data_IF_271411528668
#
_entry.id   IF_271411528668
#
_cell.length_a   1.000
_cell.length_b   1.000
_cell.length_c   1.000
_cell.angle_alpha   90.00
_cell.angle_beta   90.00
_cell.angle_gamma   90.00
#
_symmetry.space_group_name_H-M   'P 1'
#
loop_
_entity.id
_entity.type
_entity.pdbx_description
1 polymer ?
#
# COMPACT_ATOMS: atom_id res chain seq x y z
N UNK A 1 8.46 23.02 12.89
CA UNK A 1 7.34 22.22 14.38
C UNK A 1 7.19 20.94 14.00
N UNK A 2 6.92 20.15 14.25
CA UNK A 2 5.93 18.85 13.38
C UNK A 2 4.30 19.93 13.97
N UNK A 3 3.45 18.81 13.45
CA UNK A 3 2.41 18.73 13.53
C UNK A 3 1.50 17.91 13.80
N UNK A 4 0.50 17.41 14.24
CA UNK A 4 -0.67 16.79 14.74
C UNK A 4 -1.60 17.00 14.01
N UNK A 5 -2.30 16.08 13.19
CA UNK A 5 -3.13 16.26 11.82
C UNK A 5 -4.17 14.51 12.14
N UNK A 6 -5.19 14.88 11.28
CA UNK A 6 -5.79 13.19 10.83
C UNK A 6 -5.18 13.12 9.44
N UNK A 7 -5.21 11.82 9.06
CA UNK A 7 -5.30 11.39 8.17
C UNK A 7 -5.88 11.56 7.10
N UNK A 8 -7.49 11.86 7.62
CA UNK A 8 -8.32 11.99 6.36
C UNK A 8 -8.12 13.81 5.79
N UNK A 9 -7.15 14.67 6.73
CA UNK A 9 -7.11 15.80 6.43
C UNK A 9 -5.96 16.19 5.45
N UNK A 10 -4.85 15.40 5.31
CA UNK A 10 -3.96 15.07 4.43
C UNK A 10 -3.88 14.50 3.50
N UNK A 11 -5.02 13.19 3.40
CA UNK A 11 -5.49 11.82 2.57
C UNK A 11 -6.33 11.78 2.03
N UNK A 12 -7.14 11.10 1.15
CA UNK A 12 -8.24 10.45 0.33
C UNK A 12 -7.99 9.15 0.60
N UNK A 13 -8.72 8.62 0.53
CA UNK A 13 -9.26 6.69 0.68
C UNK A 13 -10.20 6.43 0.01
N UNK A 14 -9.64 5.71 -1.73
CA UNK A 14 -11.03 4.86 -2.18
C UNK A 14 -10.57 3.60 -2.07
N UNK A 15 -11.79 3.29 -2.57
CA UNK A 15 -11.89 1.45 -2.30
C UNK A 15 -10.96 0.70 -3.82
N UNK A 16 -10.86 -0.03 -3.69
CA UNK A 16 -10.42 -1.00 -5.20
C UNK A 16 -11.50 -1.57 -6.04
N UNK A 17 -11.37 -1.72 -7.07
CA UNK A 17 -12.46 -2.37 -7.89
C UNK A 17 -12.59 -4.15 -7.86
N UNK A 18 -13.57 -4.60 -7.34
CA UNK A 18 -14.03 -5.81 -7.89
C UNK A 18 -13.55 -6.55 -8.78
N UNK A 19 -12.87 -7.29 -9.17
CA UNK A 19 -12.55 -8.33 -10.08
C UNK A 19 -12.16 -9.91 -9.74
N UNK A 20 -12.99 -10.58 -10.38
CA UNK A 20 -12.60 -11.91 -9.95
C UNK A 20 -11.45 -12.56 -10.60
N UNK A 21 -10.90 -13.45 -9.56
CA UNK A 21 -9.24 -14.17 -10.20
C UNK A 21 -9.74 -14.51 -11.44
N UNK A 22 -11.13 -14.69 -11.97
CA UNK A 22 -10.84 -15.97 -13.14
C UNK A 22 -11.40 -14.43 -14.51
N UNK A 23 -10.91 -13.33 -14.55
CA UNK A 23 -10.76 -11.83 -15.28
C UNK A 23 -9.94 -11.51 -15.05
N UNK A 24 -8.14 -12.23 -14.34
CA UNK A 24 -6.91 -11.61 -14.40
C UNK A 24 -6.24 -12.41 -15.99
N UNK A 25 -5.52 -12.15 -16.47
CA UNK A 25 -4.92 -12.42 -17.65
C UNK A 25 -3.43 -12.35 -17.85
N UNK A 26 -2.25 -12.63 -18.48
CA UNK A 26 -1.10 -12.58 -17.97
C UNK A 26 -0.60 -11.42 -19.09
N UNK A 27 -1.72 -10.62 -20.05
CA UNK A 27 -1.99 -9.60 -21.06
C UNK A 27 -3.27 -8.82 -21.11
N UNK A 28 -3.57 -7.51 -20.60
CA UNK A 28 -4.43 -7.01 -20.63
C UNK A 28 -4.27 -5.36 -20.95
N UNK A 29 -5.54 -4.60 -20.72
CA UNK A 29 -5.18 -3.32 -20.53
C UNK A 29 -4.74 -2.45 -19.29
N UNK A 30 -4.64 -3.02 -18.35
CA UNK A 30 -4.87 -1.99 -17.00
C UNK A 30 -3.80 -3.22 -16.15
N UNK A 31 -2.90 -3.20 -15.39
CA UNK A 31 -2.45 -4.05 -14.62
C UNK A 31 -3.06 -4.03 -13.26
N UNK A 32 -3.48 -5.45 -12.45
CA UNK A 32 -4.40 -5.22 -11.09
C UNK A 32 -3.75 -5.77 -10.17
N UNK A 33 -3.88 -5.00 -9.08
CA UNK A 33 -3.36 -5.65 -7.90
C UNK A 33 -4.78 -6.12 -7.10
N UNK A 34 -4.68 -7.46 -7.44
CA UNK A 34 -5.23 -7.82 -5.81
C UNK A 34 -4.77 -8.42 -4.15
N UNK A 35 -5.18 -8.13 -3.53
CA UNK A 35 -4.94 -8.59 -2.03
C UNK A 35 -3.95 -9.28 -2.07
N UNK A 36 -4.51 -10.61 -2.60
CA UNK A 36 -3.65 -11.45 -2.19
C UNK A 36 -1.92 -11.91 -2.69
N UNK A 37 -2.26 -11.34 -3.60
CA UNK A 37 -1.10 -11.15 -4.73
C UNK A 37 -0.17 -10.43 -3.91
N UNK A 38 -0.37 -9.57 -2.88
CA UNK A 38 0.47 -8.24 -2.15
C UNK A 38 1.26 -9.19 -0.63
N UNK A 39 -0.17 -10.07 -0.63
CA UNK A 39 0.70 -11.14 1.16
C UNK A 39 1.36 -12.12 0.24
N UNK A 40 2.06 -12.21 -0.92
CA UNK A 40 2.62 -13.58 -1.42
C UNK A 40 3.93 -13.29 -2.07
N UNK A 41 3.78 -11.80 -2.44
CA UNK A 41 4.82 -11.50 -3.35
C UNK A 41 5.73 -9.93 -2.97
N UNK A 42 5.03 -9.27 -2.65
CA UNK A 42 5.34 -7.91 -2.04
C UNK A 42 5.33 -7.72 -0.25
N UNK A 43 6.61 -6.93 -0.26
CA UNK A 43 7.26 -6.65 1.28
C UNK A 43 6.54 -4.45 1.05
N UNK A 44 7.22 -3.72 2.12
CA UNK A 44 6.62 -2.33 2.00
C UNK A 44 6.46 -1.79 0.57
N UNK A 45 6.74 -2.22 -0.29
CA UNK A 45 6.52 -1.76 -1.79
C UNK A 45 5.85 -2.37 -3.00
N UNK A 46 5.72 -1.99 -3.92
CA UNK A 46 5.02 -2.40 -5.34
C UNK A 46 5.52 -1.69 -6.20
N UNK A 47 6.55 -2.49 -7.30
CA UNK A 47 7.32 -1.93 -8.23
C UNK A 47 6.83 -2.96 -8.96
N UNK A 48 5.99 -1.99 -10.44
CA UNK A 48 5.57 -2.46 -11.35
C UNK A 48 6.71 -2.97 -12.46
N UNK A 49 7.53 -2.93 -12.10
CA UNK A 49 8.69 -3.03 -12.80
C UNK A 49 9.72 -4.19 -12.58
N UNK A 50 9.13 -4.94 -11.28
CA UNK A 50 9.75 -6.10 -11.13
C UNK A 50 9.86 -7.37 -11.92
N UNK A 51 10.07 -7.87 -12.22
CA UNK A 51 10.10 -9.07 -13.18
C UNK A 51 10.15 -10.21 -12.41
N UNK A 52 10.27 -10.32 -11.07
CA UNK A 52 10.22 -11.56 -10.19
C UNK A 52 8.75 -11.38 -9.82
N UNK A 53 8.06 -10.67 -9.66
CA UNK A 53 6.74 -10.38 -9.12
C UNK A 53 5.95 -9.74 -9.94
N UNK A 54 5.37 -10.49 -11.43
CA UNK A 54 4.26 -10.07 -12.33
C UNK A 54 3.22 -9.95 -11.76
N UNK A 55 2.73 -8.49 -11.88
CA UNK A 55 1.36 -8.22 -11.89
C UNK A 55 0.29 -8.70 -13.06
N UNK A 56 -1.19 -9.22 -12.66
CA UNK A 56 -1.53 -9.45 -13.54
C UNK A 56 -2.25 -8.51 -14.51
N UNK A 57 -3.11 -8.68 -15.81
CA UNK A 57 -4.04 -7.80 -15.94
C UNK A 57 -5.34 -8.52 -15.95
N UNK A 58 -5.74 -6.96 -16.48
CA UNK A 58 -7.71 -7.02 -16.60
C UNK A 58 -7.63 -6.46 -18.10
N UNK A 59 -9.04 -6.59 -18.59
CA UNK A 59 -9.14 -6.42 -20.07
C UNK A 59 -9.90 -4.85 -19.66
N UNK A 60 -9.95 -4.36 -20.86
CA UNK A 60 -10.67 -2.83 -21.00
C UNK A 60 -12.22 -3.04 -20.71
N UNK A 61 -13.12 -3.81 -20.50
CA UNK A 61 -14.61 -4.08 -20.67
C UNK A 61 -14.78 -4.36 -18.84
N UNK A 62 -13.94 -4.39 -18.16
CA UNK A 62 -14.59 -3.95 -16.73
C UNK A 62 -14.90 -2.72 -16.41
N UNK A 63 -15.64 -2.69 -15.56
CA UNK A 63 -15.87 -1.34 -15.14
C UNK A 63 -15.42 -0.75 -14.19
N UNK A 64 -14.61 0.41 -13.93
CA UNK A 64 -13.24 0.78 -13.34
C UNK A 64 -13.83 2.14 -13.75
N UNK A 65 -13.41 2.88 -12.02
CA UNK A 65 -13.98 4.03 -11.77
C UNK A 65 -12.39 4.93 -11.80
N UNK A 66 -12.19 6.20 -12.36
CA UNK A 66 -10.87 6.83 -12.09
C UNK A 66 -10.40 6.95 -10.75
N UNK A 67 -11.43 6.79 -9.80
CA UNK A 67 -10.90 6.43 -8.50
C UNK A 67 -10.32 5.88 -7.77
N UNK A 68 -10.82 4.35 -8.78
CA UNK A 68 -9.87 3.27 -8.51
C UNK A 68 -8.40 3.01 -9.19
N UNK A 69 -7.80 3.89 -10.04
CA UNK A 69 -6.77 3.86 -10.76
C UNK A 69 -5.68 4.28 -9.73
N UNK A 70 -4.92 3.49 -9.42
CA UNK A 70 -3.27 3.85 -9.05
C UNK A 70 -2.54 5.12 -9.50
N UNK A 71 -1.98 5.88 -9.12
CA UNK A 71 -1.12 6.89 -9.28
C UNK A 71 0.31 6.68 -8.53
N UNK A 72 1.33 6.86 -9.39
CA UNK A 72 2.54 6.79 -8.94
C UNK A 72 2.50 7.49 -6.71
N UNK A 73 3.18 6.60 -6.30
CA UNK A 73 3.52 7.38 -4.97
C UNK A 73 1.83 7.15 -4.34
N UNK A 74 0.62 6.30 -4.47
CA UNK A 74 -0.60 5.91 -3.75
C UNK A 74 0.33 4.76 -2.88
N UNK A 75 -0.34 4.67 -1.61
CA UNK A 75 -0.66 3.74 -0.95
C UNK A 75 -1.21 2.84 -1.31
N UNK A 76 -1.04 1.52 -1.58
CA UNK A 76 -2.16 0.42 -1.15
C UNK A 76 -2.85 -0.19 -0.40
N UNK A 77 -3.41 -0.25 0.26
CA UNK A 77 -3.65 -0.71 2.17
C UNK A 77 -4.53 -1.45 2.22
N UNK A 78 -4.19 -2.67 2.67
CA UNK A 78 -5.30 -4.37 3.00
C UNK A 78 -6.12 -3.96 4.39
N UNK A 79 -6.93 -3.74 4.79
CA UNK A 79 -7.81 -3.34 5.47
C UNK A 79 -8.88 -4.19 6.16
N UNK A 80 -8.26 -5.62 5.21
CA UNK A 80 -9.55 -7.16 5.17
C UNK A 80 -8.12 -7.86 5.38
N UNK A 81 -8.75 -8.82 6.54
CA UNK A 81 -7.96 -10.21 7.07
C UNK A 81 -8.40 -11.62 7.60
N UNK A 82 -7.93 -12.69 7.53
CA UNK A 82 -8.68 -13.65 8.46
C UNK A 82 -7.78 -13.70 9.99
N UNK A 83 -7.00 -12.91 9.96
CA UNK A 83 -6.67 -12.61 11.46
C UNK A 83 -6.33 -11.22 12.07
N UNK A 84 -6.90 -10.92 12.95
CA UNK A 84 -6.19 -9.35 13.09
C UNK A 84 -4.45 -8.81 13.30
N UNK A 85 -4.09 -9.87 13.27
CA UNK A 85 -2.35 -9.60 13.00
C UNK A 85 -1.73 -9.56 11.86
N UNK A 86 -2.40 -10.36 10.93
CA UNK A 86 -2.63 -9.34 9.08
C UNK A 86 -3.03 -8.06 8.89
N UNK A 87 -3.95 -7.19 9.37
CA UNK A 87 -4.11 -5.70 9.38
C UNK A 87 -3.69 -5.15 9.07
N UNK A 88 -3.94 -4.12 8.12
CA UNK A 88 -3.15 -2.85 8.10
C UNK A 88 -1.81 -3.25 7.41
N UNK A 89 -1.75 -3.92 6.19
CA UNK A 89 -0.21 -3.93 5.46
C UNK A 89 -0.23 -2.61 4.14
N UNK A 90 0.82 -2.02 4.65
CA UNK A 90 0.60 -0.76 3.53
C UNK A 90 2.05 -0.90 2.96
N UNK A 91 1.48 -0.61 1.38
CA UNK A 91 2.54 -0.65 0.18
C UNK A 91 2.48 0.44 -0.31
N UNK A 92 3.91 1.28 -0.73
CA UNK A 92 4.15 2.53 -1.57
C UNK A 92 3.78 2.07 -3.17
N UNK A 93 3.29 2.02 -4.07
CA UNK A 93 3.09 1.70 -5.10
C UNK A 93 4.25 3.17 -6.28
N UNK A 94 4.79 2.02 -6.58
CA UNK A 94 6.16 2.66 -7.20
C UNK A 94 5.85 2.15 -9.21
N UNK A 95 5.09 3.52 -9.53
CA UNK A 95 4.88 3.57 -10.83
C UNK A 95 5.62 4.62 -11.86
N UNK A 96 7.11 4.85 -12.06
CA UNK A 96 7.23 6.06 -12.62
C UNK A 96 6.66 6.21 -13.92
N UNK A 97 6.98 5.06 -14.80
CA UNK A 97 6.00 5.03 -15.79
C UNK A 97 4.80 5.14 -16.66
N UNK A 98 4.17 5.47 -15.19
CA UNK A 98 2.58 5.96 -15.52
C UNK A 98 1.73 4.68 -15.69
N UNK A 99 2.28 3.07 -16.02
CA UNK A 99 1.86 1.67 -16.33
C UNK A 99 0.08 1.90 -16.14
N UNK A 100 -0.95 1.78 -16.97
CA UNK A 100 -2.43 2.19 -16.53
C UNK A 100 -3.03 0.57 -15.00
N UNK A 101 -2.77 0.88 -13.87
CA UNK A 101 -2.83 -0.27 -12.97
C UNK A 101 -4.28 0.43 -12.17
N UNK A 102 -4.96 -0.54 -11.44
CA UNK A 102 -6.11 -0.43 -10.74
C UNK A 102 -5.89 -1.10 -9.59
N UNK A 103 -6.50 -0.72 -8.86
CA UNK A 103 -5.95 -0.93 -7.24
C UNK A 103 -7.35 -2.05 -7.67
N UNK A 104 -7.13 -3.51 -6.81
CA UNK A 104 -8.40 -4.45 -7.02
C UNK A 104 -9.16 -4.72 -5.71
N UNK A 105 -9.49 -5.86 -5.76
CA UNK A 105 -10.41 -6.87 -4.40
C UNK A 105 -9.63 -6.40 -3.24
N UNK A 106 -10.37 -6.10 -2.69
CA UNK A 106 -10.28 -5.82 -0.90
C UNK A 106 -9.05 -4.47 -0.39
N UNK A 107 -8.47 -4.07 -1.61
CA UNK A 107 -7.40 -2.98 -1.37
C UNK A 107 -8.19 -1.47 -0.87
N UNK A 108 -7.53 -0.64 -0.09
CA UNK A 108 -7.28 0.70 -0.42
C UNK A 108 -6.74 1.82 -0.60
N UNK A 109 -7.02 2.60 -1.67
CA UNK A 109 -5.80 3.52 -2.01
C UNK A 109 -6.09 4.55 -0.93
N UNK A 110 -4.85 5.00 -0.31
CA UNK A 110 -4.21 6.20 -0.02
C UNK A 110 -3.47 7.13 -0.63
N UNK A 111 -4.47 8.13 -0.82
CA UNK A 111 -4.02 8.62 -1.77
C UNK A 111 -3.26 10.61 -0.98
N UNK A 112 -2.02 10.51 -1.06
CA UNK A 112 -1.67 11.98 -0.32
C UNK A 112 -1.94 13.08 -1.09
N UNK A 113 -2.78 13.67 -0.52
CA UNK A 113 -3.43 15.24 -0.93
C UNK A 113 -2.33 16.57 -0.48
N UNK A 114 -1.72 16.42 0.72
CA UNK A 114 -1.41 17.03 1.12
C UNK A 114 0.38 16.94 1.24
N UNK A 115 1.05 16.99 0.25
CA UNK A 115 2.23 16.52 -0.18
C UNK A 115 3.50 17.54 0.23
N UNK A 116 2.78 18.74 0.91
CA UNK A 116 3.60 20.00 1.35
C UNK A 116 3.59 19.18 2.55
N UNK A 117 2.80 18.58 2.91
CA UNK A 117 2.96 18.34 4.47
C UNK A 117 3.35 16.91 5.00
N UNK A 118 3.03 16.05 3.84
CA UNK A 118 3.03 14.34 3.92
C UNK A 118 3.88 13.98 2.70
N UNK A 119 5.14 13.29 2.98
CA UNK A 119 5.91 12.70 1.92
C UNK A 119 5.44 11.49 1.84
N UNK A 120 4.99 10.71 0.93
CA UNK A 120 4.18 9.47 0.85
C UNK A 120 4.80 8.35 1.13
N UNK A 121 5.89 7.90 0.98
CA UNK A 121 7.20 7.10 1.43
C UNK A 121 6.93 7.24 3.21
N UNK A 122 6.93 8.07 3.30
CA UNK A 122 7.12 8.70 4.98
C UNK A 122 6.00 8.05 5.36
N UNK A 123 4.82 8.24 5.37
CA UNK A 123 3.64 7.76 5.46
C UNK A 123 3.57 6.16 5.19
N UNK A 124 3.72 5.50 4.29
CA UNK A 124 3.94 4.28 4.18
C UNK A 124 4.90 3.35 5.52
N UNK A 125 6.08 3.63 5.56
CA UNK A 125 6.58 3.53 6.90
C UNK A 125 5.97 3.46 7.96
N UNK A 126 5.44 5.17 8.08
CA UNK A 126 4.46 5.23 9.55
C UNK A 126 3.13 4.30 9.64
N UNK A 127 2.46 3.91 8.48
CA UNK A 127 1.32 3.20 8.10
C UNK A 127 1.41 1.58 8.97
N UNK A 128 2.82 1.39 8.61
CA UNK A 128 3.31 0.17 8.43
C UNK A 128 4.26 -0.19 9.87
N UNK A 129 4.32 1.03 10.73
CA UNK A 129 4.84 0.57 11.88
C UNK A 129 3.98 -0.22 13.44
N UNK A 130 4.77 -0.69 13.83
CA UNK A 130 4.06 -1.41 15.36
C UNK A 130 2.95 -0.38 16.36
N UNK A 131 3.22 0.56 15.95
CA UNK A 131 2.55 1.90 16.69
C UNK A 131 1.26 2.02 15.86
N UNK A 132 0.97 2.62 14.60
CA UNK A 132 0.28 2.75 13.87
C UNK A 132 -0.65 1.59 13.60
N UNK A 133 -0.21 0.29 13.81
CA UNK A 133 -1.15 -1.07 13.47
C UNK A 133 -1.79 -1.24 15.10
N UNK A 134 -1.21 -0.76 16.07
CA UNK A 134 -2.01 -0.97 17.47
C UNK A 134 -3.10 0.05 17.41
N UNK A 135 -2.93 1.32 16.75
CA UNK A 135 -4.30 2.17 17.03
C UNK A 135 -5.08 1.78 16.17
N UNK A 136 -4.92 1.25 14.99
CA UNK A 136 -5.77 0.49 13.73
C UNK A 136 -6.51 -0.68 14.31
N UNK A 137 -5.86 -1.47 15.18
CA UNK A 137 -6.92 -2.65 15.85
C UNK A 137 -7.70 -2.00 16.95
N UNK A 138 -7.69 -0.89 17.00
CA UNK A 138 -9.16 -0.44 17.83
C UNK A 138 -10.33 -0.07 17.37
N UNK A 139 -9.98 -0.36 15.85
CA UNK A 139 -11.29 -0.28 14.87
C UNK A 139 -12.17 -1.35 14.30
N UNK A 140 -11.00 -2.79 14.74
CA UNK A 140 -11.27 -3.98 14.00
C UNK A 140 -12.61 -4.08 14.05
N UNK A 141 -13.70 -4.60 13.39
CA UNK A 141 -14.69 -5.28 13.33
C UNK A 141 -14.63 -6.80 12.50
N UNK A 142 -15.47 -7.64 13.05
CA UNK A 142 -15.98 -9.10 12.26
C UNK A 142 -15.51 -9.91 13.60
N UNK A 143 -15.81 -11.48 13.14
CA UNK A 143 -15.24 -12.49 13.80
C UNK A 143 -14.35 -13.87 13.34
N UNK A 144 -15.07 -13.65 11.79
CA UNK A 144 -14.25 -14.97 10.94
C UNK A 144 -12.97 -13.97 10.30
N UNK A 145 -13.66 -12.82 9.59
CA UNK A 145 -13.02 -11.72 8.40
C UNK A 145 -12.77 -10.65 9.26
N UNK A 146 -11.92 -10.42 9.94
CA UNK A 146 -11.99 -8.71 10.26
C UNK A 146 -11.39 -7.54 8.99
N UNK A 147 -12.12 -6.71 9.49
CA UNK A 147 -11.89 -5.67 8.74
C UNK A 147 -12.18 -3.94 9.20
N UNK A 148 -11.25 -3.24 8.80
CA UNK A 148 -11.19 -1.86 9.31
C UNK A 148 -11.69 -0.84 8.42
N UNK A 149 -12.72 -0.29 8.76
CA UNK A 149 -13.40 0.79 7.22
C UNK A 149 -12.65 1.95 7.45
N UNK A 150 -12.17 2.48 5.79
CA UNK A 150 -11.34 3.59 6.05
C UNK A 150 -11.89 4.69 6.19
N UNK A 151 -12.87 4.86 6.61
CA UNK A 151 -13.66 6.57 7.41
C UNK A 151 -12.34 6.24 8.99
N UNK A 152 -12.52 4.94 9.89
CA UNK A 152 -12.15 4.93 10.86
C UNK A 152 -10.37 4.96 10.83
N UNK A 153 -9.80 4.66 9.81
CA UNK A 153 -8.78 4.94 8.96
C UNK A 153 -8.34 6.86 8.91
N UNK A 154 -9.27 7.09 8.41
CA UNK A 154 -9.29 8.69 8.35
C UNK A 154 -9.22 9.30 9.50
N UNK A 155 -9.89 9.13 10.47
CA UNK A 155 -10.07 9.66 12.17
C UNK A 155 -8.21 9.73 12.83
N UNK A 156 -7.71 8.48 12.39
CA UNK A 156 -6.47 8.16 13.18
C UNK A 156 -5.27 9.45 13.11
N UNK A 157 -5.15 10.08 14.26
CA UNK A 157 -4.62 11.36 14.18
C UNK A 157 -3.03 10.64 14.45
N UNK A 158 -1.62 11.38 13.63
CA UNK A 158 -0.12 11.18 13.38
C UNK A 158 -0.04 12.24 13.90
N UNK A 159 1.42 12.42 14.72
CA UNK A 159 2.75 12.98 14.44
C UNK A 159 3.35 13.41 13.14
N UNK A 160 3.28 14.26 12.41
CA UNK A 160 3.69 14.82 11.25
C UNK A 160 5.25 15.58 11.90
N UNK A 161 6.46 15.13 11.58
CA UNK A 161 8.07 15.69 11.92
C UNK A 161 7.93 17.07 10.58
N UNK A 162 8.54 18.07 10.28
CA UNK A 162 9.00 18.58 9.37
C UNK A 162 9.21 17.72 7.95
N UNK A 163 8.98 18.04 6.69
CA UNK A 163 9.42 17.39 5.56
C UNK A 163 10.63 17.07 5.63
N UNK A 164 11.63 17.91 5.71
CA UNK A 164 12.98 17.75 5.67
C UNK A 164 13.43 16.56 6.37
N UNK A 165 12.73 16.08 7.74
CA UNK A 165 12.85 15.66 8.85
C UNK A 165 12.51 13.93 8.32
N UNK A 166 10.92 14.07 7.26
CA UNK A 166 10.33 12.87 6.97
C UNK A 166 11.39 12.41 5.64
N UNK A 167 12.37 13.07 5.02
CA UNK A 167 13.09 12.60 3.97
C UNK A 167 14.49 12.10 4.64
N UNK A 168 14.79 12.41 5.29
CA UNK A 168 15.99 11.83 6.24
C UNK A 168 15.40 10.73 6.89
N UNK A 169 14.33 10.45 7.29
CA UNK A 169 13.68 9.08 7.70
C UNK A 169 13.46 8.23 6.82
N UNK A 170 13.22 8.51 5.75
CA UNK A 170 12.85 7.84 4.54
C UNK A 170 14.16 7.21 3.87
N UNK A 171 15.31 8.26 3.74
CA UNK A 171 16.48 7.59 3.44
C UNK A 171 16.89 6.68 3.97
N UNK A 172 17.31 6.60 5.65
CA UNK A 172 17.59 5.36 6.51
C UNK A 172 16.71 4.13 6.25
N UNK A 173 15.39 4.14 6.11
CA UNK A 173 14.93 3.25 6.09
C UNK A 173 14.96 2.37 4.86
N UNK A 174 14.81 3.13 3.72
CA UNK A 174 14.82 3.11 2.55
C UNK A 174 16.19 1.93 2.42
N UNK A 175 17.78 2.56 2.99
CA UNK A 175 18.74 2.32 2.79
C UNK A 175 19.05 0.72 3.85
N UNK A 176 18.32 0.47 4.95
CA UNK A 176 17.90 -0.43 5.74
C UNK A 176 17.54 -1.35 4.69
N UNK A 177 16.12 -1.15 4.39
CA UNK A 177 15.18 -2.17 3.44
C UNK A 177 15.89 -2.77 2.03
N UNK A 178 16.75 -1.70 1.52
CA UNK A 178 17.82 -2.40 0.31
C UNK A 178 18.49 -2.79 1.45
N UNK A 179 19.01 -3.29 2.10
CA UNK A 179 20.33 -4.05 2.36
C UNK A 179 19.75 -5.25 2.65
N UNK A 180 18.58 -5.40 3.89
CA UNK A 180 17.80 -6.19 3.89
C UNK A 180 17.50 -7.66 2.57
N UNK A 181 17.02 -6.61 1.52
CA UNK A 181 16.51 -7.72 0.30
C UNK A 181 17.73 -7.83 -0.45
N UNK A 182 18.79 -7.15 -0.29
CA UNK A 182 20.09 -8.06 -1.09
C UNK A 182 20.81 -8.77 0.07
N UNK A 183 20.62 -8.91 1.08
CA UNK A 183 21.24 -10.14 2.29
C UNK A 183 20.28 -11.55 1.55
N UNK A 184 19.03 -11.07 1.32
CA UNK A 184 17.47 -12.09 1.34
C UNK A 184 17.80 -12.87 -0.16
N UNK A 185 18.03 -12.12 -0.44
CA UNK A 185 18.76 -12.49 -2.52
C UNK A 185 20.13 -13.16 -2.30
N UNK A 186 21.36 -12.81 -1.68
CA UNK A 186 22.48 -13.50 -1.37
C UNK A 186 22.23 -14.83 -0.62
N UNK A 187 21.38 -15.13 0.60
CA UNK A 187 21.31 -16.44 1.61
C UNK A 187 20.65 -17.28 0.52
N UNK A 188 19.66 -16.66 -0.18
CA UNK A 188 18.85 -17.59 -1.26
C UNK A 188 19.62 -18.35 -2.38
N UNK A 189 20.73 -17.46 -2.56
CA UNK A 189 22.21 -18.11 -3.58
C UNK A 189 22.67 -19.11 -3.32
N UNK A 190 22.94 -18.50 -1.40
CA UNK A 190 23.58 -19.80 -0.88
C UNK A 190 23.15 -21.31 -0.28
N UNK A 191 21.61 -21.45 -0.36
CA UNK A 191 21.18 -22.26 -0.22
C UNK A 191 20.15 -23.11 -1.32
N UNK A 192 20.98 -23.01 -2.50
CA UNK A 192 20.08 -23.72 -4.05
C UNK A 192 21.56 -24.55 -4.58
#
# INVERSE_FOLDING_TARGET
>A
MGCRVALGDVCSFYRGASVPRTRMYDKGAYLYIHYGDLYKGFDLHIDVEDPAKPIPYILNNEKIKDSQRLRDQDIVYVLTSETVDDLGHAYLFNNPEEKPTISGTETTIVRVNRRDLVVPAYLNYLMSSPHFIRELRQYTRGMKVFRVHPKDVARIEIDLPQTEVQHQIVSILDAIYAKQQANSKQNGYLAA
#
